data_IF_762316521188
#
_entry.id   IF_762316521188
#
_cell.length_a   1.000
_cell.length_b   1.000
_cell.length_c   1.000
_cell.angle_alpha   90.00
_cell.angle_beta   90.00
_cell.angle_gamma   90.00
#
_symmetry.space_group_name_H-M   'P 1'
#
loop_
_entity.id
_entity.type
_entity.pdbx_description
1 polymer ?
#
# COMPACT_ATOMS: atom_id res chain seq x y z
N UNK A 1 -8.76 -13.95 1.57
CA UNK A 1 -7.34 -13.24 1.21
C UNK A 1 -7.21 -12.20 2.51
N UNK A 2 -6.00 -12.46 3.02
CA UNK A 2 -5.27 -11.67 3.76
C UNK A 2 -4.22 -10.35 2.88
N UNK A 3 -4.78 -9.22 4.00
CA UNK A 3 -3.97 -8.42 2.83
C UNK A 3 -3.27 -7.22 4.22
N UNK A 4 -2.34 -6.89 3.94
CA UNK A 4 -1.19 -6.25 4.62
C UNK A 4 -1.42 -4.77 4.29
N UNK A 5 -1.69 -3.38 4.95
CA UNK A 5 -1.60 -2.57 4.37
C UNK A 5 -0.83 -1.46 5.78
N UNK A 6 0.27 -1.02 4.87
CA UNK A 6 1.35 -0.25 5.42
C UNK A 6 0.82 1.14 5.02
N UNK A 7 0.59 1.95 6.68
CA UNK A 7 0.72 3.55 6.03
C UNK A 7 1.84 4.23 6.58
N UNK A 8 3.21 4.54 5.65
CA UNK A 8 4.11 5.00 6.39
C UNK A 8 4.22 6.78 6.12
N UNK A 9 5.05 7.31 7.42
CA UNK A 9 5.14 8.91 7.32
C UNK A 9 5.08 9.88 6.42
N UNK A 10 4.66 9.34 5.38
CA UNK A 10 4.41 10.68 4.02
C UNK A 10 3.15 11.53 4.25
N UNK A 11 3.02 12.12 3.54
CA UNK A 11 1.70 13.32 3.51
C UNK A 11 0.79 12.11 2.63
N UNK A 12 -0.07 12.13 2.69
CA UNK A 12 -1.40 11.31 1.87
C UNK A 12 -1.57 9.94 2.54
N UNK A 13 -1.85 9.99 4.09
CA UNK A 13 -2.43 9.32 4.67
C UNK A 13 -3.45 8.88 4.60
N UNK A 14 -4.61 10.14 4.52
CA UNK A 14 -5.73 9.86 3.46
C UNK A 14 -6.22 8.72 2.23
N UNK A 15 -5.22 8.98 1.76
CA UNK A 15 -5.38 7.61 0.00
C UNK A 15 -5.26 6.56 1.14
N UNK A 16 -4.36 6.37 2.13
CA UNK A 16 -4.71 4.94 2.78
C UNK A 16 -5.35 4.33 3.38
N UNK A 17 -6.18 5.34 3.89
CA UNK A 17 -7.42 5.40 4.72
C UNK A 17 -8.67 4.98 3.90
N UNK A 18 -8.66 5.54 2.81
CA UNK A 18 -10.13 5.54 1.61
C UNK A 18 -9.20 3.99 0.90
N UNK A 19 -8.34 3.94 0.81
CA UNK A 19 -7.56 2.61 0.35
C UNK A 19 -8.72 1.24 0.96
N UNK A 20 -8.89 1.40 2.02
CA UNK A 20 -9.09 0.70 3.14
C UNK A 20 -10.52 0.60 3.06
N UNK A 21 -11.29 1.52 3.45
CA UNK A 21 -12.78 2.12 3.11
C UNK A 21 -12.96 1.48 2.07
N UNK A 22 -12.63 1.54 0.88
CA UNK A 22 -13.28 0.99 -0.84
C UNK A 22 -13.02 -0.87 -0.49
N UNK A 23 -12.11 -1.24 -0.13
CA UNK A 23 -12.05 -2.71 -0.31
C UNK A 23 -13.08 -3.52 0.08
N UNK A 24 -13.40 -4.08 -0.68
CA UNK A 24 -14.20 -5.60 -0.44
C UNK A 24 -14.16 -5.83 1.16
N UNK A 25 -15.54 -6.24 1.61
CA UNK A 25 -16.00 -6.60 2.78
C UNK A 25 -15.15 -7.76 3.37
N UNK A 26 -14.75 -8.87 2.35
CA UNK A 26 -14.67 -10.41 3.14
C UNK A 26 -12.99 -9.92 2.86
N UNK A 27 -12.70 -9.09 2.65
CA UNK A 27 -10.72 -9.29 2.69
C UNK A 27 -10.21 -8.85 3.90
N UNK A 28 -9.70 -9.76 4.85
CA UNK A 28 -9.05 -9.60 6.20
C UNK A 28 -7.14 -8.83 5.94
N UNK A 29 -7.89 -7.67 6.67
CA UNK A 29 -6.69 -6.10 6.63
C UNK A 29 -6.04 -6.29 7.78
N UNK A 30 -4.74 -6.47 8.15
CA UNK A 30 -3.98 -6.27 8.79
C UNK A 30 -3.25 -4.85 8.84
N UNK A 31 -3.38 -3.88 9.05
CA UNK A 31 -2.78 -2.76 9.19
C UNK A 31 -1.82 -1.52 9.90
N UNK A 32 -0.79 -1.51 9.64
CA UNK A 32 0.39 -0.96 10.07
C UNK A 32 0.84 -0.05 9.73
N UNK A 33 0.73 1.07 10.94
CA UNK A 33 0.92 2.60 10.86
C UNK A 33 1.80 2.84 12.21
N UNK A 34 2.48 3.61 12.19
CA UNK A 34 3.68 4.45 12.42
C UNK A 34 2.73 5.07 13.48
N UNK A 35 1.81 5.80 13.25
CA UNK A 35 0.97 7.09 13.73
C UNK A 35 0.26 6.43 14.62
N UNK A 36 0.29 6.59 16.11
CA UNK A 36 -0.54 5.95 17.14
C UNK A 36 -2.26 6.88 17.28
N UNK A 37 -2.19 7.97 15.95
CA UNK A 37 -3.52 8.69 15.74
C UNK A 37 -4.66 7.66 15.06
N UNK A 38 -4.22 6.80 14.37
CA UNK A 38 -4.76 6.18 13.67
C UNK A 38 -5.44 4.95 14.78
N UNK A 39 -6.90 5.17 14.85
CA UNK A 39 -7.82 4.01 15.63
C UNK A 39 -8.54 3.26 14.46
N UNK A 40 -8.74 2.23 14.66
CA UNK A 40 -9.75 1.11 14.36
C UNK A 40 -11.48 1.80 14.26
N UNK A 41 -11.07 2.77 15.08
CA UNK A 41 -12.82 3.81 14.71
C UNK A 41 -12.91 4.67 13.96
N UNK A 42 -12.02 4.83 12.77
CA UNK A 42 -11.71 5.22 11.72
C UNK A 42 -12.51 4.83 10.71
N UNK A 43 -12.61 3.24 10.63
CA UNK A 43 -13.03 2.08 9.53
C UNK A 43 -13.81 1.74 10.22
N UNK A 44 -15.72 2.48 10.63
CA UNK A 44 -16.92 1.88 11.32
C UNK A 44 -16.96 1.15 10.16
N UNK A 45 -17.95 0.30 10.61
CA UNK A 45 -18.11 -0.65 9.55
C UNK A 45 -17.25 -2.21 9.30
N UNK A 46 -16.30 -2.12 9.91
CA UNK A 46 -15.40 -3.13 8.90
C UNK A 46 -14.70 -3.89 10.12
N UNK A 47 -15.45 -5.40 10.79
CA UNK A 47 -14.89 -5.99 11.83
C UNK A 47 -13.65 -6.67 11.76
N UNK A 48 -13.26 -7.15 10.08
CA UNK A 48 -12.27 -8.14 9.54
C UNK A 48 -10.47 -6.85 9.66
N UNK A 49 -10.08 -6.20 10.48
CA UNK A 49 -8.70 -5.60 11.00
C UNK A 49 -8.39 -5.60 11.59
N UNK A 50 -6.90 -5.91 11.63
CA UNK A 50 -5.98 -6.18 13.19
C UNK A 50 -5.37 -4.90 12.82
N UNK A 51 -4.95 -3.99 14.01
CA UNK A 51 -4.08 -2.76 14.45
C UNK A 51 -2.51 -3.74 14.10
N UNK A 52 -1.79 -3.08 13.91
CA UNK A 52 -0.74 -3.77 14.23
C UNK A 52 0.53 -2.04 14.66
N UNK A 53 1.33 -1.83 15.66
CA UNK A 53 1.97 -1.06 16.20
C UNK A 53 3.76 -1.16 15.01
N UNK A 54 4.08 -0.49 14.10
CA UNK A 54 5.14 -0.34 13.54
C UNK A 54 6.48 -0.78 14.03
N UNK A 55 6.47 -0.70 15.43
CA UNK A 55 7.92 -1.51 16.57
C UNK A 55 8.00 -2.71 16.48
N UNK A 56 6.67 -3.22 16.18
CA UNK A 56 6.50 -4.73 17.15
C UNK A 56 6.71 -5.79 15.54
N UNK A 57 8.14 -5.69 15.19
CA UNK A 57 8.96 -7.04 14.19
C UNK A 57 8.28 -8.48 14.90
N UNK A 58 7.84 -8.88 15.88
CA UNK A 58 7.71 -9.80 16.28
C UNK A 58 5.72 -10.49 15.85
N UNK A 59 5.27 -9.25 15.23
CA UNK A 59 3.71 -9.60 14.97
C UNK A 59 3.66 -10.98 13.70
N UNK A 60 2.45 -11.18 13.57
CA UNK A 60 2.27 -12.41 12.85
C UNK A 60 2.41 -12.39 11.36
N UNK A 61 2.69 -11.03 11.25
CA UNK A 61 2.62 -10.97 9.69
C UNK A 61 3.88 -10.27 9.39
N UNK A 62 5.06 -10.21 10.48
CA UNK A 62 6.19 -10.26 9.73
C UNK A 62 6.85 -11.99 9.62
N UNK A 63 6.29 -12.52 9.37
CA UNK A 63 6.50 -14.21 8.60
C UNK A 63 5.67 -14.88 7.96
N UNK A 64 6.58 -15.94 7.07
CA UNK A 64 5.85 -16.05 5.84
C UNK A 64 5.16 -17.29 6.34
N UNK A 65 5.23 -18.36 6.93
CA UNK A 65 4.26 -18.68 7.81
C UNK A 65 2.52 -18.65 7.82
N UNK A 66 2.66 -17.04 8.05
CA UNK A 66 1.12 -16.48 8.32
C UNK A 66 0.26 -16.79 7.02
N UNK A 67 1.05 -16.50 5.91
CA UNK A 67 0.21 -16.63 4.57
C UNK A 67 -0.62 -15.86 4.45
N UNK A 68 0.24 -14.45 3.91
CA UNK A 68 -0.29 -12.87 3.22
C UNK A 68 -0.52 -12.94 1.76
N UNK A 69 -1.48 -12.66 1.35
CA UNK A 69 -1.43 -12.83 0.40
C UNK A 69 -1.09 -11.78 -0.59
N UNK A 70 -0.99 -10.83 -0.09
CA UNK A 70 -0.83 -9.07 -0.94
C UNK A 70 -0.03 -7.90 -0.01
N UNK A 71 0.76 -7.50 0.25
CA UNK A 71 1.30 -6.27 0.79
C UNK A 71 1.15 -4.91 0.15
N UNK A 72 0.70 -4.10 0.97
CA UNK A 72 0.81 -2.30 0.15
C UNK A 72 1.21 -1.66 1.13
N UNK A 73 2.20 -0.49 0.76
CA UNK A 73 2.71 0.75 1.30
C UNK A 73 2.12 1.85 1.02
N UNK A 74 0.79 2.42 1.50
CA UNK A 74 0.22 3.66 0.45
C UNK A 74 -0.04 4.85 1.89
N UNK A 75 0.56 5.38 1.99
CA UNK A 75 1.55 6.24 1.26
C UNK A 75 3.46 5.27 1.39
N UNK A 76 4.30 5.46 0.51
CA UNK A 76 5.66 5.08 0.85
C UNK A 76 6.46 6.48 0.75
N UNK A 77 7.08 6.33 1.62
CA UNK A 77 8.05 7.65 2.17
C UNK A 77 9.32 7.05 1.02
N UNK A 78 9.98 8.00 0.57
CA UNK A 78 11.45 7.72 0.18
C UNK A 78 12.04 7.32 1.13
N UNK A 79 12.52 7.02 2.16
CA UNK A 79 13.13 6.19 3.13
C UNK A 79 12.76 5.06 3.39
N UNK A 80 11.30 4.80 3.40
CA UNK A 80 10.88 2.86 3.44
C UNK A 80 11.23 2.76 2.13
N UNK A 81 11.16 2.89 0.57
CA UNK A 81 11.58 2.79 -0.45
C UNK A 81 12.88 2.36 -0.29
N UNK A 82 13.94 3.55 -0.06
CA UNK A 82 14.65 2.96 0.01
C UNK A 82 15.58 1.66 1.26
N UNK A 83 15.03 1.18 2.02
CA UNK A 83 15.17 0.29 2.76
C UNK A 83 14.96 -0.73 1.93
N UNK A 84 13.82 -1.14 1.71
CA UNK A 84 13.21 -2.01 0.91
C UNK A 84 14.00 -2.96 -0.09
N UNK A 85 14.55 -1.48 -0.82
CA UNK A 85 15.17 -1.70 -1.97
C UNK A 85 16.88 -1.95 -1.53
N UNK A 86 17.08 -1.70 -0.26
CA UNK A 86 18.41 -2.02 0.67
C UNK A 86 18.34 -2.98 1.03
N UNK A 87 16.99 -3.79 1.20
CA UNK A 87 16.84 -5.30 2.29
C UNK A 87 16.80 -5.21 3.80
N UNK A 88 16.50 -3.96 4.02
CA UNK A 88 16.99 -3.14 5.47
C UNK A 88 15.49 -3.67 6.24
N UNK A 89 15.03 -4.30 7.10
CA UNK A 89 13.81 -4.97 7.75
C UNK A 89 13.83 -4.31 9.40
N UNK A 90 14.38 -3.02 9.49
CA UNK A 90 14.38 -2.46 10.96
C UNK A 90 13.04 -2.23 11.21
N UNK A 91 11.48 -2.47 11.15
CA UNK A 91 10.93 -2.41 11.83
C UNK A 91 9.44 -2.97 10.66
N UNK A 92 8.36 -3.26 11.17
CA UNK A 92 7.07 -3.58 10.86
C UNK A 92 6.77 -3.81 9.22
N UNK A 93 6.64 -2.58 9.04
CA UNK A 93 6.75 -2.20 7.72
C UNK A 93 7.71 -2.96 6.55
N UNK A 94 8.83 -2.21 6.69
CA UNK A 94 9.97 -3.17 6.10
C UNK A 94 9.98 -4.73 5.96
N UNK A 95 9.43 -5.20 7.25
CA UNK A 95 9.60 -6.79 7.78
C UNK A 95 8.50 -7.57 6.59
N UNK A 96 7.36 -7.22 6.86
CA UNK A 96 6.68 -7.35 5.75
C UNK A 96 6.80 -7.10 4.29
N UNK A 97 7.58 -6.00 4.29
CA UNK A 97 7.71 -6.00 2.41
C UNK A 97 8.85 -7.12 2.25
N UNK A 98 10.26 -7.00 3.08
CA UNK A 98 11.18 -8.10 2.96
C UNK A 98 10.40 -9.90 3.35
N UNK A 99 8.87 -9.83 3.76
CA UNK A 99 8.17 -11.47 3.72
C UNK A 99 7.85 -11.18 2.23
N UNK A 100 7.29 -10.73 2.02
CA UNK A 100 6.30 -10.32 0.46
C UNK A 100 7.38 -10.94 -0.78
N UNK A 101 8.39 -10.30 -0.62
CA UNK A 101 9.40 -10.02 -2.05
C UNK A 101 9.97 -11.96 -1.79
N UNK A 102 10.12 -12.50 -0.40
CA UNK A 102 11.27 -13.84 -0.06
C UNK A 102 9.73 -14.64 -0.54
N UNK A 103 8.66 -14.74 -0.21
CA UNK A 103 7.68 -15.21 -0.48
C UNK A 103 7.12 -15.37 -1.60
N UNK A 104 7.92 -14.38 -2.81
CA UNK A 104 6.89 -14.12 -4.07
C UNK A 104 5.43 -13.75 -4.21
N UNK A 105 4.89 -12.80 -3.32
CA UNK A 105 3.87 -12.50 -3.29
C UNK A 105 4.00 -11.04 -3.39
N UNK A 106 2.84 -10.58 -3.97
CA UNK A 106 2.48 -9.19 -4.29
C UNK A 106 2.76 -8.30 -3.12
N UNK A 107 3.24 -7.35 -3.82
CA UNK A 107 4.00 -6.03 -2.87
C UNK A 107 3.99 -4.64 -4.23
N UNK A 108 2.71 -3.89 -3.07
CA UNK A 108 2.86 -2.55 -4.27
C UNK A 108 3.48 -1.34 -3.46
N UNK A 109 4.14 -0.96 -3.71
CA UNK A 109 4.97 1.05 -2.88
C UNK A 109 3.79 1.69 -4.28
N UNK A 110 3.37 2.50 -3.50
CA UNK A 110 2.84 3.30 -3.58
C UNK A 110 3.87 5.19 -3.43
N UNK A 111 4.68 5.24 -3.75
CA UNK A 111 5.55 6.75 -3.61
C UNK A 111 5.13 7.75 -3.81
N UNK A 112 5.53 8.47 -2.48
CA UNK A 112 5.10 9.91 -2.88
C UNK A 112 5.60 11.26 -2.59
N UNK A 113 6.44 11.67 -3.92
CA UNK A 113 7.39 12.65 -3.81
C UNK A 113 7.55 13.19 -5.12
N UNK A 114 7.70 14.31 -5.28
CA UNK A 114 8.45 15.49 -6.24
C UNK A 114 9.56 16.30 -6.08
N UNK A 115 10.08 16.98 -6.86
CA UNK A 115 11.10 15.83 -7.79
C UNK A 115 11.77 14.80 -7.70
N UNK A 116 11.79 13.20 -7.88
CA UNK A 116 12.52 12.44 -7.89
C UNK A 116 13.47 12.45 -7.92
N UNK A 117 14.30 12.24 -7.41
CA UNK A 117 15.99 11.88 -7.09
C UNK A 117 16.38 10.79 -8.20
N UNK A 118 17.63 10.81 -8.90
CA UNK A 118 18.57 9.62 -8.86
C UNK A 118 18.41 8.46 -8.20
N UNK A 119 18.60 8.29 -7.17
CA UNK A 119 18.95 7.45 -5.95
C UNK A 119 17.55 6.73 -6.01
N UNK A 120 15.76 7.85 -5.83
CA UNK A 120 14.70 7.37 -6.01
C UNK A 120 14.41 6.32 -7.00
N UNK A 121 14.70 6.59 -8.47
CA UNK A 121 14.34 6.12 -9.31
C UNK A 121 15.36 4.79 -9.63
N UNK A 122 16.81 4.76 -9.09
CA UNK A 122 17.53 3.28 -9.46
C UNK A 122 16.81 2.74 -8.20
N UNK A 123 16.15 3.23 -7.04
CA UNK A 123 15.68 2.23 -6.01
C UNK A 123 14.56 1.42 -6.74
N UNK A 124 13.20 2.31 -7.08
CA UNK A 124 12.01 1.89 -7.90
C UNK A 124 12.60 0.81 -8.98
N UNK A 125 13.51 0.98 -9.82
CA UNK A 125 13.68 0.79 -11.21
C UNK A 125 14.54 -0.70 -10.58
N UNK A 126 15.14 -1.18 -9.01
CA UNK A 126 15.89 -2.15 -8.42
C UNK A 126 14.45 -2.93 -8.16
N UNK A 127 13.80 -2.58 -7.53
CA UNK A 127 12.46 -3.14 -7.28
C UNK A 127 11.39 -3.31 -8.19
N UNK A 128 11.54 -2.82 -9.33
CA UNK A 128 10.05 -3.32 -10.49
C UNK A 128 10.89 -4.53 -10.63
N UNK A 129 12.16 -4.50 -11.09
CA UNK A 129 12.73 -5.77 -11.47
C UNK A 129 12.77 -6.87 -10.81
N UNK A 130 12.25 -6.92 -9.55
CA UNK A 130 11.84 -8.59 -8.56
C UNK A 130 9.96 -8.31 -8.37
N UNK A 131 9.58 -7.90 -9.78
CA UNK A 131 8.25 -8.28 -9.53
C UNK A 131 7.22 -6.92 -9.03
N UNK A 132 7.93 -6.25 -8.23
CA UNK A 132 6.97 -4.71 -6.96
C UNK A 132 6.55 -3.76 -7.69
N UNK A 133 5.22 -3.62 -7.46
CA UNK A 133 4.29 -2.72 -8.06
C UNK A 133 4.80 -1.56 -7.58
N UNK A 134 5.28 -0.35 -8.52
CA UNK A 134 5.05 0.96 -7.90
C UNK A 134 4.20 1.64 -9.08
N UNK A 135 3.93 2.06 -8.02
CA UNK A 135 2.39 2.67 -8.25
C UNK A 135 2.20 4.15 -7.60
N UNK A 136 3.11 5.13 -7.74
CA UNK A 136 2.74 6.86 -7.48
C UNK A 136 1.30 6.75 -7.60
N UNK A 137 0.93 7.82 -6.76
CA UNK A 137 -0.45 8.60 -7.31
C UNK A 137 -0.50 9.50 -7.99
N UNK A 138 -0.73 9.10 -9.36
CA UNK A 138 -0.31 9.72 -10.47
C UNK A 138 -1.72 10.46 -10.49
N UNK A 139 -2.30 11.93 -11.24
CA UNK A 139 -3.16 12.26 -11.75
C UNK A 139 -3.73 12.17 -13.34
N UNK A 140 -5.13 11.25 -13.14
CA UNK A 140 -5.16 10.72 -14.63
C UNK A 140 -6.06 11.88 -15.08
N UNK A 141 -5.92 12.67 -15.46
CA UNK A 141 -6.65 14.11 -15.97
C UNK A 141 -7.56 13.31 -17.61
N UNK A 142 -7.34 12.20 -18.32
CA UNK A 142 -8.33 11.85 -19.12
C UNK A 142 -9.17 10.70 -18.69
N UNK A 143 -9.26 10.49 -17.00
CA UNK A 143 -10.21 10.05 -16.41
C UNK A 143 -11.94 11.15 -15.99
N UNK A 144 -11.58 12.15 -16.32
CA UNK A 144 -12.55 12.98 -16.37
C UNK A 144 -13.02 13.37 -15.20
N UNK A 145 -12.65 12.99 -14.30
CA UNK A 145 -12.42 13.83 -12.61
C UNK A 145 -12.56 15.06 -12.14
N UNK A 146 -13.83 15.39 -12.16
CA UNK A 146 -13.95 17.04 -11.85
C UNK A 146 -13.24 17.14 -9.97
N UNK A 147 -13.44 16.17 -9.29
CA UNK A 147 -13.38 16.50 -8.26
C UNK A 147 -12.01 15.39 -7.37
N UNK A 148 -11.15 16.15 -6.46
CA UNK A 148 -10.15 15.18 -6.04
C UNK A 148 -10.83 14.01 -5.75
N UNK A 149 -11.96 13.65 -5.05
CA UNK A 149 -12.75 12.65 -4.19
C UNK A 149 -12.76 11.38 -5.62
N UNK A 150 -13.38 12.03 -6.72
CA UNK A 150 -13.38 11.22 -7.58
C UNK A 150 -12.10 10.33 -8.88
N UNK A 151 -11.03 11.40 -8.22
CA UNK A 151 -9.19 11.31 -8.90
C UNK A 151 -8.63 10.18 -7.59
N UNK A 152 -8.87 9.96 -6.59
CA UNK A 152 -8.41 9.75 -5.74
C UNK A 152 -9.38 8.08 -5.63
N UNK A 153 -10.40 8.28 -5.85
CA UNK A 153 -11.95 6.51 -6.20
C UNK A 153 -10.77 6.18 -7.99
N UNK A 154 -10.41 7.13 -8.88
CA UNK A 154 -9.51 6.54 -10.16
C UNK A 154 -7.95 6.07 -9.76
N UNK A 155 -7.13 6.78 -8.74
CA UNK A 155 -6.29 5.80 -8.13
C UNK A 155 -6.27 4.75 -7.46
N UNK A 156 -7.21 4.89 -6.71
CA UNK A 156 -7.44 3.69 -6.00
C UNK A 156 -7.65 2.51 -6.49
N UNK A 157 -9.34 2.53 -7.57
CA UNK A 157 -9.01 1.78 -8.08
C UNK A 157 -8.43 1.05 -9.32
N UNK A 158 -7.19 1.55 -9.88
CA UNK A 158 -5.88 1.33 -10.83
C UNK A 158 -5.43 0.48 -9.93
N UNK A 159 -5.25 0.50 -8.39
CA UNK A 159 -4.16 0.08 -7.29
C UNK A 159 -5.02 -1.15 -7.50
N UNK A 160 -5.96 -1.02 -7.27
CA UNK A 160 -7.11 -2.72 -6.93
C UNK A 160 -6.59 -3.83 -8.17
N UNK A 161 -6.98 -2.72 -9.67
CA UNK A 161 -6.75 -3.64 -10.68
C UNK A 161 -5.48 -4.36 -10.99
N UNK A 162 -4.20 -3.95 -10.62
CA UNK A 162 -2.92 -4.59 -10.79
C UNK A 162 -3.02 -5.34 -9.62
N UNK A 163 -3.68 -5.20 -8.22
CA UNK A 163 -3.77 -6.43 -7.34
C UNK A 163 -4.56 -7.26 -7.50
N UNK A 164 -5.31 -7.54 -8.73
CA UNK A 164 -6.25 -8.32 -8.56
C UNK A 164 -7.71 -8.42 -7.80
N UNK A 165 -7.88 -7.06 -7.12
CA UNK A 165 -9.06 -6.82 -6.42
C UNK A 165 -10.36 -6.24 -7.06
N UNK A 166 -11.42 -6.88 -7.49
CA UNK A 166 -12.34 -6.77 -7.90
C UNK A 166 -13.20 -5.27 -7.22
N UNK A 167 -13.33 -4.10 -8.35
CA UNK A 167 -14.11 -2.46 -7.56
C UNK A 167 -14.65 -2.21 -9.24
N UNK A 168 -15.53 -1.58 -8.71
CA UNK A 168 -16.50 -0.38 -9.56
C UNK A 168 -16.15 0.89 -9.63
N UNK A 169 -14.76 1.64 -8.71
CA UNK A 169 -14.52 2.97 -8.30
C UNK A 169 -14.61 3.75 -9.07
N UNK A 170 -14.19 3.19 -10.40
CA UNK A 170 -13.97 4.32 -11.77
C UNK A 170 -14.91 3.98 -12.93
N UNK A 171 -15.32 4.28 -13.77
CA UNK A 171 -15.40 4.32 -15.41
C UNK A 171 -14.20 3.73 -16.15
N UNK A 172 -14.46 2.67 -16.60
CA UNK A 172 -13.51 1.41 -17.32
C UNK A 172 -13.41 2.30 -18.87
N UNK A 173 -12.68 2.26 -19.60
CA UNK A 173 -12.29 2.72 -20.74
C UNK A 173 -12.98 1.40 -21.51
N UNK A 174 -14.66 1.88 -22.07
CA UNK A 174 -15.25 1.22 -23.22
C UNK A 174 -14.68 1.34 -24.48
N UNK A 175 -14.42 0.37 -25.03
CA UNK A 175 -14.30 0.44 -27.12
C UNK A 175 -15.64 0.90 -27.32
#
# INVERSE_FOLDING_TARGET
>A
MKLVVAISGASGVELGIKFIKYLPKDIEVHLITSNNALTVNQFENRNNITLHNNSNIAASIASGSFQVDITVVIPCSMNTLAKISCGIADNLVTRAAAVALKEQKKLLLAPRELPLSPIALENMLKLSKLNVIIAPPVMGYYSESGTIEEMERFIIGKWYDVLGIKNDLYKRWET
#
